data_IF_388375361127
#
_entry.id   IF_388375361127
#
_cell.length_a   1.000
_cell.length_b   1.000
_cell.length_c   1.000
_cell.angle_alpha   90.00
_cell.angle_beta   90.00
_cell.angle_gamma   90.00
#
_symmetry.space_group_name_H-M   'P 1'
#
loop_
_entity.id
_entity.type
_entity.pdbx_description
1 polymer ?
#
# COMPACT_ATOMS: atom_id res chain seq x y z
N UNK A 1 64.36 -20.02 -12.16
CA UNK A 1 63.63 -20.11 -11.25
C UNK A 1 62.47 -19.14 -11.77
N UNK A 2 61.72 -19.22 -11.73
CA UNK A 2 60.44 -17.86 -12.43
C UNK A 2 59.61 -17.43 -10.80
N UNK A 3 59.75 -16.37 -10.61
CA UNK A 3 59.35 -15.44 -9.38
C UNK A 3 57.80 -15.43 -9.33
N UNK A 4 57.17 -15.83 -8.89
CA UNK A 4 55.38 -15.97 -8.93
C UNK A 4 55.48 -14.85 -8.02
N UNK A 5 54.88 -13.58 -8.85
CA UNK A 5 54.41 -12.58 -8.21
C UNK A 5 52.69 -12.63 -8.12
N UNK A 6 52.29 -12.93 -6.84
CA UNK A 6 50.86 -13.38 -6.87
C UNK A 6 50.39 -11.74 -6.58
N UNK A 7 49.69 -10.90 -7.67
CA UNK A 7 48.84 -9.48 -7.88
C UNK A 7 48.18 -9.81 -6.53
N UNK A 8 48.42 -8.67 -5.39
CA UNK A 8 47.79 -8.57 -4.92
C UNK A 8 45.72 -9.08 -5.06
N UNK A 9 45.52 -9.94 -4.40
CA UNK A 9 43.92 -10.00 -4.60
C UNK A 9 43.62 -8.98 -3.52
N UNK A 10 42.86 -8.01 -4.40
CA UNK A 10 41.94 -6.98 -4.37
C UNK A 10 40.71 -7.40 -3.70
N UNK A 11 40.57 -7.58 -3.03
CA UNK A 11 38.65 -7.64 -2.38
C UNK A 11 37.99 -7.39 -3.32
N UNK A 12 37.73 -8.64 -4.30
CA UNK A 12 36.44 -7.38 -5.18
C UNK A 12 35.31 -7.07 -4.62
N UNK A 13 34.86 -6.09 -4.68
CA UNK A 13 33.80 -5.72 -4.08
C UNK A 13 32.68 -6.74 -4.21
N UNK A 14 32.10 -7.02 -3.13
CA UNK A 14 30.94 -8.04 -2.98
C UNK A 14 29.93 -7.33 -3.15
N UNK A 15 29.21 -7.42 -4.29
CA UNK A 15 27.65 -7.29 -5.13
C UNK A 15 27.00 -8.34 -4.54
N UNK A 16 25.65 -7.66 -4.31
CA UNK A 16 24.36 -8.81 -4.09
C UNK A 16 23.62 -8.60 -4.75
N UNK A 17 22.67 -9.02 -5.39
CA UNK A 17 21.49 -8.55 -5.95
C UNK A 17 20.33 -8.99 -5.49
N UNK A 18 19.24 -7.92 -5.32
CA UNK A 18 18.24 -8.34 -4.04
C UNK A 18 17.17 -7.61 -5.36
N UNK A 19 15.95 -7.90 -5.34
CA UNK A 19 14.86 -8.07 -6.20
C UNK A 19 13.73 -7.43 -5.59
N UNK A 20 14.00 -6.63 -4.98
CA UNK A 20 12.94 -5.46 -4.32
C UNK A 20 10.92 -5.10 -4.29
N UNK A 21 11.41 -5.08 -5.90
CA UNK A 21 9.58 -4.60 -6.13
C UNK A 21 9.23 -6.55 -6.28
N UNK A 22 10.00 -7.66 -6.26
CA UNK A 22 9.77 -8.62 -6.46
C UNK A 22 8.88 -9.54 -5.09
N UNK A 23 9.69 -8.54 -4.17
CA UNK A 23 9.76 -8.98 -3.12
C UNK A 23 8.19 -8.33 -2.19
N UNK A 24 8.70 -6.97 -2.78
CA UNK A 24 7.28 -6.52 -2.16
C UNK A 24 6.02 -7.07 -3.08
N UNK A 25 6.10 -7.78 -4.52
CA UNK A 25 4.79 -7.79 -4.78
C UNK A 25 4.28 -9.67 -4.00
N UNK A 26 5.30 -10.39 -3.88
CA UNK A 26 5.21 -11.54 -3.34
C UNK A 26 4.58 -11.24 -1.45
N UNK A 27 5.05 -10.05 -0.91
CA UNK A 27 4.57 -9.21 0.34
C UNK A 27 2.73 -9.28 0.67
N UNK A 28 2.89 -8.45 -0.31
CA UNK A 28 1.33 -7.78 -0.89
C UNK A 28 0.55 -8.73 -1.19
N UNK A 29 0.75 -9.93 -1.82
CA UNK A 29 0.25 -11.07 -2.28
C UNK A 29 -0.36 -12.23 -0.58
N UNK A 30 0.99 -12.31 -0.11
CA UNK A 30 0.97 -12.70 0.92
C UNK A 30 0.11 -12.47 2.02
N UNK A 31 0.49 -11.24 2.18
CA UNK A 31 -0.37 -9.91 3.29
C UNK A 31 -2.11 -10.12 2.88
N UNK A 32 -2.47 -10.45 1.44
CA UNK A 32 -3.71 -10.15 1.03
C UNK A 32 -4.09 -8.70 0.80
N UNK A 33 -2.89 -7.89 0.74
CA UNK A 33 -3.16 -6.39 0.70
C UNK A 33 -4.14 -5.84 -0.08
N UNK A 34 -4.05 -5.86 -1.14
CA UNK A 34 -4.71 -5.88 -2.84
C UNK A 34 -6.25 -6.38 -2.31
N UNK A 35 -6.57 -7.24 -2.30
CA UNK A 35 -7.38 -7.87 -1.47
C UNK A 35 -8.62 -7.23 -0.68
N UNK A 36 -7.57 -6.64 0.75
CA UNK A 36 -8.46 -6.44 1.79
C UNK A 36 -8.86 -4.70 1.37
N UNK A 37 -7.93 -4.10 0.36
CA UNK A 37 -8.05 -2.90 0.10
C UNK A 37 -9.40 -2.27 -0.68
N UNK A 38 -9.42 -3.83 -1.86
CA UNK A 38 -10.80 -3.75 -2.73
C UNK A 38 -11.73 -4.17 -2.49
N UNK A 39 -11.77 -5.06 -1.04
CA UNK A 39 -13.05 -5.28 -0.08
C UNK A 39 -13.35 -3.76 0.78
N UNK A 40 -12.62 -2.94 0.90
CA UNK A 40 -13.22 -1.92 0.91
C UNK A 40 -13.59 -0.70 0.53
N UNK A 41 -12.72 -0.28 -0.80
CA UNK A 41 -13.25 0.40 -2.37
C UNK A 41 -14.33 -0.22 -2.53
N UNK A 42 -14.69 -1.53 -2.70
CA UNK A 42 -16.51 -2.07 -3.17
C UNK A 42 -17.21 -1.21 -1.83
N UNK A 43 -17.06 -2.01 -0.53
CA UNK A 43 -17.99 -1.49 0.31
C UNK A 43 -18.16 -0.22 0.30
N UNK A 44 -17.45 1.06 -0.09
CA UNK A 44 -17.52 2.58 -0.16
C UNK A 44 -18.00 2.88 -1.13
N UNK A 45 -18.11 2.46 -1.99
CA UNK A 45 -18.56 2.66 -3.58
C UNK A 45 -20.08 2.69 -3.63
N UNK A 46 -20.28 0.90 -2.80
CA UNK A 46 -22.02 0.57 -2.34
C UNK A 46 -22.65 1.32 -1.65
N UNK A 47 -22.06 2.00 -0.90
CA UNK A 47 -22.30 2.67 0.35
C UNK A 47 -22.95 4.23 -0.42
N UNK A 48 -21.73 4.86 -1.02
CA UNK A 48 -22.18 5.83 -1.64
C UNK A 48 -23.22 5.95 -3.12
N UNK A 49 -23.32 4.83 -3.48
CA UNK A 49 -24.12 4.65 -4.35
C UNK A 49 -25.65 4.57 -3.83
N UNK A 50 -25.53 3.69 -2.75
CA UNK A 50 -26.42 3.64 -1.68
C UNK A 50 -27.68 4.81 -1.36
N UNK A 51 -26.50 6.28 -0.31
CA UNK A 51 -27.00 7.35 -0.16
C UNK A 51 -27.24 8.51 -1.25
N UNK A 52 -26.36 7.70 -2.67
CA UNK A 52 -26.77 8.90 -3.61
C UNK A 52 -28.33 8.61 -4.18
N UNK A 53 -28.16 7.22 -4.46
CA UNK A 53 -29.75 6.79 -4.89
C UNK A 53 -31.24 7.52 -3.63
N UNK A 54 -30.42 7.48 -2.18
CA UNK A 54 -31.40 8.01 -1.48
C UNK A 54 -31.63 9.37 -1.91
N UNK A 55 -30.74 10.00 -1.85
CA UNK A 55 -30.93 11.60 -2.02
C UNK A 55 -31.35 11.81 -3.40
N UNK A 56 -31.84 10.83 -4.18
CA UNK A 56 -32.39 11.04 -5.51
C UNK A 56 -33.69 11.00 -5.51
N UNK A 57 -33.90 10.09 -4.70
CA UNK A 57 -35.61 9.67 -4.55
C UNK A 57 -36.34 10.48 -3.44
N UNK A 58 -35.32 11.23 -2.43
CA UNK A 58 -35.89 12.53 -1.51
C UNK A 58 -36.09 13.24 -3.03
N UNK A 59 -35.39 13.80 -3.17
CA UNK A 59 -35.30 15.00 -4.38
C UNK A 59 -36.70 14.80 -5.30
N UNK A 60 -37.08 13.87 -5.54
CA UNK A 60 -37.92 13.50 -6.69
C UNK A 60 -39.63 13.17 -6.03
N UNK A 61 -39.31 13.45 -4.58
CA UNK A 61 -40.22 13.06 -3.82
C UNK A 61 -40.40 14.53 -3.83
N UNK A 62 -39.79 15.30 -3.78
CA UNK A 62 -39.86 16.58 -3.19
C UNK A 62 -40.82 17.64 -4.60
N UNK A 63 -40.48 16.60 -5.27
CA UNK A 63 -40.80 17.99 -7.02
C UNK A 63 -42.41 17.21 -6.71
N UNK A 64 -42.76 16.43 -6.01
CA UNK A 64 -44.45 15.80 -5.82
C UNK A 64 -45.22 16.72 -4.98
N UNK A 65 -44.36 16.87 -4.08
CA UNK A 65 -45.32 18.29 -2.71
C UNK A 65 -45.70 19.51 -2.93
N UNK A 66 -46.50 19.68 -2.50
CA UNK A 66 -46.96 21.51 -2.36
C UNK A 66 -46.09 21.99 -1.08
N UNK A 67 -45.17 22.61 -0.92
CA UNK A 67 -44.20 23.44 0.50
C UNK A 67 -44.99 24.56 0.97
N UNK A 68 -45.26 25.11 2.04
CA UNK A 68 -45.02 26.20 2.51
C UNK A 68 -43.45 26.96 2.52
N UNK A 69 -43.79 28.21 2.35
CA UNK A 69 -42.10 28.73 1.61
C UNK A 69 -41.39 28.41 2.83
N UNK A 70 -41.29 28.69 4.30
CA UNK A 70 -40.43 28.06 5.17
C UNK A 70 -40.38 26.95 5.35
N UNK A 71 -40.84 26.08 4.54
CA UNK A 71 -40.80 24.54 4.75
C UNK A 71 -39.63 24.08 3.68
N UNK A 72 -40.19 24.83 2.50
CA UNK A 72 -38.90 24.48 1.79
C UNK A 72 -37.52 25.15 1.72
N UNK A 73 -37.70 26.25 2.40
CA UNK A 73 -36.03 27.01 2.45
C UNK A 73 -35.40 25.68 3.45
N UNK A 74 -35.57 25.79 4.62
CA UNK A 74 -35.09 24.72 5.58
C UNK A 74 -34.85 23.17 4.89
N UNK A 75 -35.36 22.16 3.69
CA UNK A 75 -35.38 21.18 3.20
C UNK A 75 -34.30 21.94 2.37
N UNK A 76 -34.26 22.55 1.46
CA UNK A 76 -33.31 22.97 0.66
C UNK A 76 -31.61 23.05 1.26
N UNK A 77 -31.79 23.71 2.26
CA UNK A 77 -30.33 23.42 3.24
C UNK A 77 -30.17 22.48 3.84
N UNK A 78 -30.79 21.33 4.11
CA UNK A 78 -30.69 20.07 4.52
C UNK A 78 -30.08 19.18 3.10
N UNK A 79 -30.78 18.83 1.93
CA UNK A 79 -30.45 18.98 0.58
C UNK A 79 -28.97 19.39 0.14
N UNK A 80 -28.82 20.61 0.66
CA UNK A 80 -27.20 21.53 0.26
C UNK A 80 -26.32 20.42 1.20
N UNK A 81 -26.41 20.23 1.96
CA UNK A 81 -26.04 19.51 3.40
C UNK A 81 -25.55 18.04 2.66
N UNK A 82 -26.53 17.54 2.79
CA UNK A 82 -26.45 16.04 2.17
C UNK A 82 -25.71 15.57 1.01
N UNK A 83 -25.62 16.76 -0.11
CA UNK A 83 -25.27 16.45 -1.14
C UNK A 83 -23.43 16.78 -1.10
N UNK A 84 -23.38 18.09 0.06
CA UNK A 84 -22.04 18.80 0.78
C UNK A 84 -21.16 17.31 1.16
N UNK A 85 -21.99 16.31 1.89
CA UNK A 85 -21.29 15.04 2.62
C UNK A 85 -21.02 13.97 1.70
N UNK A 86 -22.09 13.83 0.33
CA UNK A 86 -21.73 12.99 -0.67
C UNK A 86 -20.36 13.53 -1.39
N UNK A 87 -20.16 14.77 -1.55
CA UNK A 87 -19.01 15.08 -2.43
C UNK A 87 -17.94 14.95 -1.30
N UNK A 88 -18.07 14.97 -0.39
CA UNK A 88 -16.77 15.02 1.07
C UNK A 88 -16.82 13.71 1.00
N UNK A 89 -17.66 12.33 1.23
CA UNK A 89 -17.16 11.05 1.14
C UNK A 89 -16.78 10.38 -0.28
N UNK A 90 -17.15 11.26 -1.50
CA UNK A 90 -16.29 10.95 -2.94
C UNK A 90 -15.42 11.12 -3.15
N UNK A 91 -14.87 11.93 -2.43
CA UNK A 91 -13.42 12.34 -2.15
C UNK A 91 -12.18 11.48 -1.28
N UNK A 92 -13.04 10.95 -0.06
CA UNK A 92 -12.42 9.59 0.82
C UNK A 92 -12.18 8.48 -0.05
N UNK A 93 -12.88 8.12 -0.78
CA UNK A 93 -12.63 7.21 -2.24
C UNK A 93 -11.62 7.36 -3.15
N UNK A 94 -11.77 8.61 -3.36
CA UNK A 94 -10.79 8.78 -4.90
C UNK A 94 -9.71 9.03 -4.52
N UNK A 95 -9.38 9.97 -3.04
CA UNK A 95 -8.17 10.70 -2.77
C UNK A 95 -7.54 10.20 -1.89
N UNK A 96 -8.64 9.89 -0.89
CA UNK A 96 -7.96 9.44 0.59
C UNK A 96 -7.35 7.95 0.58
N UNK A 97 -8.21 6.81 0.14
CA UNK A 97 -8.35 5.60 0.25
C UNK A 97 -7.13 5.33 -0.52
N UNK A 98 -6.62 5.67 -1.61
CA UNK A 98 -5.46 5.36 -2.55
C UNK A 98 -4.11 6.12 -2.13
N UNK A 99 -4.33 6.93 -1.24
CA UNK A 99 -3.17 7.02 -0.09
C UNK A 99 -3.25 6.33 0.72
N UNK A 100 -4.13 6.16 1.33
CA UNK A 100 -3.49 4.88 2.65
C UNK A 100 -2.93 3.47 2.14
N UNK A 101 -2.99 3.11 0.93
CA UNK A 101 -3.06 1.62 -0.05
C UNK A 101 -1.12 2.62 -0.30
N UNK A 102 -0.95 3.18 -0.37
CA UNK A 102 0.91 4.18 -0.64
C UNK A 102 1.05 4.19 0.24
N UNK A 103 1.06 4.93 1.33
CA UNK A 103 1.22 4.68 3.21
C UNK A 103 1.72 3.22 3.26
N UNK A 104 0.88 2.33 3.51
CA UNK A 104 1.14 1.01 3.30
C UNK A 104 2.36 0.20 3.04
N UNK A 105 2.38 0.69 1.64
CA UNK A 105 2.92 0.06 0.94
C UNK A 105 4.69 0.51 1.31
N UNK A 106 4.79 1.88 1.53
CA UNK A 106 6.24 2.99 1.78
C UNK A 106 6.37 2.17 3.03
N UNK A 107 5.63 2.09 3.98
CA UNK A 107 5.72 0.94 5.19
C UNK A 107 6.93 -0.52 4.54
N UNK A 108 5.87 -1.04 3.94
CA UNK A 108 6.79 -2.12 3.61
C UNK A 108 8.19 -1.83 2.75
N UNK A 109 8.29 -1.03 2.04
CA UNK A 109 9.22 -0.97 1.25
C UNK A 109 10.65 0.12 2.41
N UNK A 110 10.18 0.58 3.51
CA UNK A 110 11.48 1.23 4.34
C UNK A 110 11.41 -0.32 5.27
N UNK A 111 10.63 -1.18 5.41
CA UNK A 111 11.16 -2.40 6.65
C UNK A 111 11.93 -3.03 5.42
N UNK A 112 11.83 -3.67 3.84
CA UNK A 112 12.39 -4.26 2.96
C UNK A 112 14.08 -3.60 3.21
N UNK A 113 13.98 -1.94 3.19
CA UNK A 113 15.34 -1.28 3.08
C UNK A 113 15.96 -1.78 4.48
N UNK A 114 15.53 -1.39 5.73
CA UNK A 114 16.07 -1.67 6.71
C UNK A 114 16.82 -3.06 6.41
N UNK A 115 16.04 -4.10 6.12
CA UNK A 115 16.34 -5.55 6.24
C UNK A 115 17.72 -5.49 5.28
N UNK A 116 17.30 -4.84 4.11
CA UNK A 116 18.51 -4.44 3.09
C UNK A 116 20.09 -4.17 3.69
N UNK A 117 19.92 -3.14 4.49
CA UNK A 117 21.14 -2.59 5.25
C UNK A 117 21.64 -3.55 6.52
N UNK A 118 21.41 -4.68 7.12
CA UNK A 118 21.42 -5.48 7.94
C UNK A 118 21.97 -6.24 6.91
N UNK A 119 21.81 -7.01 6.00
CA UNK A 119 21.68 -8.45 4.90
C UNK A 119 23.47 -7.53 4.29
N UNK A 120 23.06 -6.40 4.24
CA UNK A 120 24.73 -5.99 3.48
C UNK A 120 25.62 -5.85 4.67
N UNK A 121 25.49 -5.52 5.85
CA UNK A 121 26.61 -5.77 6.84
C UNK A 121 27.09 -6.92 7.11
N UNK A 122 25.83 -7.91 7.36
CA UNK A 122 26.25 -9.32 7.72
C UNK A 122 26.46 -10.03 6.72
N UNK A 123 26.88 -9.84 5.52
CA UNK A 123 27.39 -10.52 4.72
C UNK A 123 28.47 -9.70 3.63
N UNK A 124 28.92 -8.92 4.31
CA UNK A 124 29.94 -8.25 4.05
C UNK A 124 29.62 -7.30 3.00
N UNK A 125 28.09 -7.11 2.17
CA UNK A 125 28.19 -6.71 0.72
C UNK A 125 28.78 -5.01 0.54
N UNK A 126 29.61 -4.56 -0.57
CA UNK A 126 29.62 -3.45 -0.93
C UNK A 126 28.40 -2.70 -1.35
N UNK A 127 27.93 -3.33 -2.24
CA UNK A 127 26.88 -2.91 -3.44
C UNK A 127 25.54 -3.86 -3.09
N UNK A 128 24.36 -3.02 -2.77
CA UNK A 128 23.04 -4.05 -3.65
C UNK A 128 22.66 -3.78 -4.49
N UNK A 129 22.28 -4.61 -5.87
CA UNK A 129 21.88 -3.76 -7.20
C UNK A 129 20.35 -4.78 -7.56
N UNK A 130 19.56 -3.93 -8.44
CA UNK A 130 18.92 -4.53 -8.83
C UNK A 130 18.62 -5.39 -10.19
N UNK A 131 18.23 -6.22 -10.87
CA UNK A 131 18.42 -6.78 -11.81
C UNK A 131 17.86 -5.81 -12.82
N UNK A 132 16.57 -4.53 -13.01
CA UNK A 132 16.31 -4.11 -13.68
C UNK A 132 17.35 -2.71 -13.92
N UNK A 133 18.55 -2.91 -13.34
CA UNK A 133 20.01 -2.30 -14.07
C UNK A 133 21.16 -2.82 -14.44
N UNK A 134 20.89 -4.62 -14.73
CA UNK A 134 21.77 -5.52 -14.85
C UNK A 134 20.97 -6.26 -16.03
N UNK A 135 22.16 -6.55 -17.29
CA UNK A 135 21.28 -7.12 -18.58
C UNK A 135 21.78 -8.76 -18.02
N UNK A 136 23.39 -8.69 -17.41
CA UNK A 136 23.68 -10.48 -17.27
C UNK A 136 23.95 -10.50 -15.58
N UNK A 137 24.30 -11.79 -14.95
CA UNK A 137 24.99 -11.57 -14.28
C UNK A 137 24.70 -13.22 -13.74
N UNK A 138 25.94 -13.29 -12.48
CA UNK A 138 26.23 -14.91 -12.19
C UNK A 138 24.89 -15.31 -11.37
N UNK A 139 24.45 -16.41 -11.36
CA UNK A 139 23.27 -16.58 -10.37
C UNK A 139 23.37 -16.39 -8.67
N UNK A 140 24.99 -16.53 -8.34
CA UNK A 140 25.20 -16.92 -7.40
C UNK A 140 25.34 -15.47 -6.50
N UNK A 141 25.31 -14.38 -7.39
CA UNK A 141 25.61 -13.04 -6.53
C UNK A 141 23.56 -12.71 -6.69
N UNK A 142 23.02 -13.56 -7.12
CA UNK A 142 21.50 -13.04 -6.45
C UNK A 142 20.88 -13.59 -5.20
N UNK A 143 20.71 -13.04 -4.17
CA UNK A 143 20.13 -13.09 -2.72
C UNK A 143 18.96 -13.11 -2.49
N UNK A 144 18.03 -12.70 -3.56
CA UNK A 144 16.73 -12.37 -3.48
C UNK A 144 16.25 -13.22 -2.60
N UNK A 145 16.01 -14.97 -3.01
CA UNK A 145 15.30 -15.59 -2.19
C UNK A 145 16.18 -15.84 -0.94
N UNK A 146 17.49 -15.61 -0.45
CA UNK A 146 17.68 -16.37 0.64
C UNK A 146 16.95 -14.84 1.53
N UNK A 147 16.97 -13.74 1.22
CA UNK A 147 16.46 -12.09 1.82
C UNK A 147 15.41 -12.43 1.72
N UNK A 148 14.67 -13.16 1.03
CA UNK A 148 12.99 -13.11 0.87
C UNK A 148 12.97 -14.23 2.15
N UNK A 149 13.34 -15.22 2.54
CA UNK A 149 13.65 -16.14 4.03
C UNK A 149 13.57 -15.11 4.94
N UNK A 150 14.80 -14.68 4.90
CA UNK A 150 14.70 -13.58 6.16
C UNK A 150 13.59 -12.59 6.37
N UNK A 151 13.06 -11.77 5.36
CA UNK A 151 12.14 -10.74 5.48
C UNK A 151 10.70 -11.25 6.13
N UNK A 152 10.39 -12.84 6.00
CA UNK A 152 9.42 -13.78 6.32
C UNK A 152 10.33 -14.35 7.45
N UNK A 153 11.32 -14.21 8.62
CA UNK A 153 11.21 -14.81 9.51
C UNK A 153 10.37 -14.05 10.56
N UNK A 154 10.14 -15.10 11.55
CA UNK A 154 8.95 -14.55 12.54
C UNK A 154 9.46 -13.27 12.99
N UNK A 155 10.34 -12.27 13.26
CA UNK A 155 10.25 -11.57 14.27
C UNK A 155 9.43 -9.86 13.26
N UNK A 156 10.30 -10.21 11.69
CA UNK A 156 9.63 -9.45 10.77
C UNK A 156 8.66 -9.67 9.83
N UNK A 157 8.09 -10.82 9.82
CA UNK A 157 6.65 -11.19 9.64
C UNK A 157 5.34 -10.36 10.21
N UNK A 158 5.71 -10.63 12.15
CA UNK A 158 5.00 -10.04 12.74
C UNK A 158 5.24 -8.57 12.98
N UNK A 159 5.90 -7.69 12.49
CA UNK A 159 6.17 -6.56 11.98
C UNK A 159 5.16 -5.65 10.69
N UNK A 160 5.04 -6.54 9.96
CA UNK A 160 4.29 -6.80 8.39
C UNK A 160 2.50 -6.85 9.17
N UNK A 161 2.33 -8.17 9.73
CA UNK A 161 1.26 -8.40 10.07
C UNK A 161 0.57 -7.27 11.30
N UNK A 162 1.48 -6.83 12.29
CA UNK A 162 1.14 -5.66 13.18
C UNK A 162 0.75 -4.14 11.96
N UNK A 163 1.41 -3.60 11.23
CA UNK A 163 1.29 -2.89 10.26
C UNK A 163 -0.01 -3.18 9.09
N UNK A 164 -0.31 -3.96 8.62
CA UNK A 164 -1.88 -4.30 8.25
C UNK A 164 -2.29 -4.53 8.95
N UNK A 165 -2.55 -4.97 10.26
CA UNK A 165 -3.43 -4.71 11.10
C UNK A 165 -4.45 -3.48 11.65
N UNK A 166 -2.88 -2.50 11.44
CA UNK A 166 -3.03 -1.01 11.71
C UNK A 166 -3.93 -0.29 10.59
N UNK A 167 -3.67 -0.56 9.25
CA UNK A 167 -4.52 -0.35 7.82
C UNK A 167 -6.06 -1.05 8.11
N UNK A 168 -5.69 -2.12 8.30
CA UNK A 168 -7.11 -3.10 8.59
C UNK A 168 -8.25 -1.96 9.63
N UNK A 169 -7.62 -1.39 10.64
CA UNK A 169 -8.19 -0.73 11.56
C UNK A 169 -8.41 0.60 11.34
N UNK A 170 -7.61 1.16 10.41
CA UNK A 170 -7.93 2.19 9.66
C UNK A 170 -9.03 2.11 8.59
N UNK A 171 -8.91 1.16 7.76
CA UNK A 171 -10.12 1.35 6.61
C UNK A 171 -11.19 0.52 7.14
N UNK A 172 -11.85 0.11 8.33
CA UNK A 172 -12.41 -0.18 9.23
C UNK A 172 -13.68 0.64 10.18
N UNK A 173 -12.49 2.26 10.29
CA UNK A 173 -12.95 3.46 11.07
C UNK A 173 -13.62 3.94 10.12
N UNK A 174 -13.30 4.02 8.34
CA UNK A 174 -13.70 4.26 7.38
C UNK A 174 -14.96 4.27 6.80
N UNK A 175 -15.18 2.76 7.12
CA UNK A 175 -16.51 2.63 6.94
C UNK A 175 -17.34 2.11 7.99
N UNK A 176 -17.63 2.85 9.20
CA UNK A 176 -17.97 2.57 9.81
C UNK A 176 -18.91 4.70 10.12
N UNK A 177 -18.51 5.27 9.20
CA UNK A 177 -18.73 7.08 9.35
C UNK A 177 -19.82 6.85 8.47
#
# INVERSE_FOLDING_TARGET
MLLNFSVGLHSQPKVAIIEVDTLSKILVREFKVDSIHQAAEVYLKNEFSRRLEALKLEIARLDKICFTPSSYENYQQKLKQEHGDLVAFEKVITDSLPVMRKGLLAHFEEIIRSEIQVFITENRCDVVASTRNLLFFEPEIDRTEEFYIRLTSRPRRAEFEKIINEYVALLNALMKN
#
